data_IF_574282818645
#
_entry.id   IF_574282818645
#
_cell.length_a   1.000
_cell.length_b   1.000
_cell.length_c   1.000
_cell.angle_alpha   90.00
_cell.angle_beta   90.00
_cell.angle_gamma   90.00
#
_symmetry.space_group_name_H-M   'P 1'
#
loop_
_entity.id
_entity.type
_entity.pdbx_description
1 polymer ?
#
# COMPACT_ATOMS: atom_id res chain seq x y z
N UNK A 1 2.15 12.71 7.03
CA UNK A 1 1.21 11.41 6.85
C UNK A 1 2.40 10.28 6.48
N UNK A 2 1.23 9.37 7.20
CA UNK A 2 1.34 7.98 6.97
C UNK A 2 0.16 7.49 6.41
N UNK A 3 0.93 6.88 4.91
CA UNK A 3 0.06 5.81 3.85
C UNK A 3 0.32 4.61 4.08
N UNK A 4 -1.30 3.51 4.15
CA UNK A 4 -0.85 2.11 3.50
C UNK A 4 -1.29 1.72 2.08
N UNK A 5 -0.44 1.54 1.15
CA UNK A 5 -0.48 1.08 -0.34
C UNK A 5 -0.91 -0.59 -0.23
N UNK A 6 -1.99 -0.72 -0.55
CA UNK A 6 -2.30 -2.15 -0.71
C UNK A 6 -2.52 -2.67 -2.42
N UNK A 7 -1.72 -3.63 -3.13
CA UNK A 7 -2.09 -3.75 -4.47
C UNK A 7 -0.69 -3.76 -5.43
N UNK A 8 -0.02 -4.61 -6.02
CA UNK A 8 0.55 -3.88 -7.34
C UNK A 8 1.91 -4.74 -6.10
N UNK A 9 3.27 -5.13 -7.36
CA UNK A 9 4.25 -5.20 -7.26
C UNK A 9 5.56 -4.48 -7.19
N UNK A 10 5.54 -3.72 -8.15
CA UNK A 10 6.69 -2.39 -8.10
C UNK A 10 5.53 -1.37 -8.25
N UNK A 11 5.83 -0.80 -6.56
CA UNK A 11 4.92 0.40 -6.31
C UNK A 11 6.07 1.54 -6.06
N UNK A 12 7.29 1.43 -6.67
CA UNK A 12 8.47 2.81 -6.53
C UNK A 12 7.92 3.66 -6.93
N UNK A 13 7.45 4.16 -8.31
CA UNK A 13 6.74 5.56 -8.59
C UNK A 13 6.00 6.55 -7.92
N UNK A 14 4.96 5.29 -7.85
CA UNK A 14 3.52 5.81 -6.67
C UNK A 14 4.31 6.25 -5.42
N UNK A 15 5.25 5.57 -4.57
CA UNK A 15 5.84 6.26 -3.57
C UNK A 15 6.37 7.21 -3.62
N UNK A 16 7.39 7.43 -4.95
CA UNK A 16 8.50 8.37 -5.16
C UNK A 16 7.59 10.14 -5.13
N UNK A 17 6.27 9.43 -5.98
CA UNK A 17 5.62 10.41 -6.10
C UNK A 17 4.74 10.95 -4.61
N UNK A 18 4.27 9.97 -4.15
CA UNK A 18 4.14 10.63 -2.57
C UNK A 18 4.79 10.75 -1.44
N UNK A 19 6.35 10.85 -2.14
CA UNK A 19 7.49 11.37 -1.13
C UNK A 19 7.46 12.42 -1.33
N UNK A 20 7.55 13.21 -2.92
CA UNK A 20 6.86 14.70 -3.40
C UNK A 20 5.85 14.71 -2.63
N UNK A 21 5.00 14.55 -2.50
CA UNK A 21 3.72 15.65 -1.85
C UNK A 21 3.79 15.42 -0.26
N UNK A 22 4.70 15.00 0.28
CA UNK A 22 5.02 15.45 1.65
C UNK A 22 4.74 14.18 2.47
N UNK A 23 4.39 13.08 1.70
CA UNK A 23 4.27 11.85 2.80
C UNK A 23 5.64 11.04 3.37
N UNK A 24 5.58 10.86 4.32
CA UNK A 24 6.87 10.43 5.48
C UNK A 24 7.06 9.08 5.97
N UNK A 25 6.00 8.05 5.91
CA UNK A 25 5.82 7.26 5.80
C UNK A 25 4.88 6.10 5.00
N UNK A 26 5.23 5.71 4.28
CA UNK A 26 4.69 4.71 3.31
C UNK A 26 4.73 2.91 3.87
N UNK A 27 3.93 1.87 4.18
CA UNK A 27 3.62 1.11 4.16
C UNK A 27 3.28 0.21 3.09
N UNK A 28 3.54 -1.08 2.50
CA UNK A 28 3.03 -1.23 1.50
C UNK A 28 2.59 -3.15 1.34
N UNK A 29 1.44 -2.94 1.19
CA UNK A 29 1.26 -4.50 1.04
C UNK A 29 0.61 -5.09 0.04
N UNK A 30 1.69 -5.90 -0.71
CA UNK A 30 1.72 -6.10 -2.19
C UNK A 30 0.09 -7.14 -2.62
N UNK A 31 -0.74 -7.75 -1.89
CA UNK A 31 -1.82 -7.91 -1.75
C UNK A 31 -1.81 -9.39 -3.37
N UNK A 32 -0.52 -9.58 -3.49
CA UNK A 32 -0.67 -10.64 -4.22
C UNK A 32 -1.44 -12.39 -4.93
N UNK A 33 -1.09 -12.68 -2.91
CA UNK A 33 -1.86 -13.82 -2.94
C UNK A 33 -2.65 -13.66 -1.78
N UNK A 34 -3.87 -13.92 -1.88
CA UNK A 34 -5.25 -14.05 -1.46
C UNK A 34 -5.31 -14.17 0.11
N UNK A 35 -4.05 -14.46 1.04
CA UNK A 35 -3.80 -14.79 2.32
C UNK A 35 -2.69 -13.81 3.28
N UNK A 36 -2.23 -12.84 1.77
CA UNK A 36 -1.20 -11.77 2.01
C UNK A 36 -1.79 -10.82 2.83
N UNK A 37 -2.91 -9.97 2.52
CA UNK A 37 -3.34 -8.82 3.14
C UNK A 37 -4.46 -9.13 4.18
N UNK A 38 -6.05 -9.73 4.10
CA UNK A 38 -6.79 -10.11 4.48
C UNK A 38 -6.89 -10.20 6.00
N UNK A 39 -5.93 -10.02 6.58
CA UNK A 39 -5.86 -10.35 8.16
C UNK A 39 -4.66 -9.83 9.08
N UNK A 40 -3.99 -8.87 8.05
CA UNK A 40 -3.19 -8.22 8.35
C UNK A 40 -4.13 -6.78 9.22
N UNK A 41 -3.17 -6.73 10.37
CA UNK A 41 -3.98 -5.02 11.26
C UNK A 41 -3.81 -4.09 10.87
N UNK A 42 -4.46 -3.06 10.14
CA UNK A 42 -4.06 -2.09 9.79
C UNK A 42 -3.50 -1.44 10.71
N UNK A 43 -2.43 -0.55 10.83
CA UNK A 43 -1.81 0.08 11.36
C UNK A 43 -2.35 1.32 12.11
N UNK A 44 -2.27 2.15 13.22
CA UNK A 44 -2.95 2.41 13.91
C UNK A 44 -2.89 4.10 13.78
N UNK A 45 -1.66 3.96 13.08
CA UNK A 45 -0.78 5.46 13.05
C UNK A 45 -1.00 5.66 11.18
N UNK A 46 -1.94 4.82 10.54
CA UNK A 46 -2.55 4.80 9.17
C UNK A 46 -3.40 6.26 8.89
N UNK A 47 -2.88 7.53 8.18
CA UNK A 47 -3.75 8.14 7.89
C UNK A 47 -4.55 8.11 6.39
N UNK A 48 -3.77 7.28 5.44
CA UNK A 48 -4.44 7.22 4.38
C UNK A 48 -4.41 5.62 4.32
N UNK A 49 -5.32 4.94 3.43
CA UNK A 49 -5.02 3.41 2.85
C UNK A 49 -5.58 4.10 1.10
N UNK A 50 -4.20 3.43 0.41
CA UNK A 50 -4.48 3.74 -1.21
C UNK A 50 -4.35 2.39 -1.56
N UNK A 51 -6.02 1.76 -2.16
CA UNK A 51 -5.72 0.33 -2.91
C UNK A 51 -5.83 0.19 -4.50
N UNK A 52 -4.95 -0.57 -4.86
CA UNK A 52 -4.81 -0.63 -6.24
C UNK A 52 -5.51 -1.59 -6.69
N UNK A 53 -7.16 -1.79 -6.96
CA UNK A 53 -8.08 -2.77 -6.52
C UNK A 53 -7.96 -4.04 -8.33
N UNK A 54 -7.52 -3.22 -9.31
CA UNK A 54 -7.28 -4.20 -10.40
C UNK A 54 -5.65 -5.14 -10.02
N UNK A 55 -4.65 -4.88 -9.03
CA UNK A 55 -3.80 -5.74 -8.77
C UNK A 55 -3.31 -6.78 -7.18
N UNK A 56 -5.18 -6.60 -7.00
CA UNK A 56 -5.20 -7.71 -5.62
C UNK A 56 -5.62 -9.15 -6.51
N UNK A 57 -5.07 -9.95 -5.33
CA UNK A 57 -4.91 -11.57 -5.78
C UNK A 57 -4.62 -11.98 -7.32
N UNK A 58 -3.69 -11.33 -8.07
CA UNK A 58 -3.53 -11.05 -9.35
C UNK A 58 -1.85 -12.08 -8.76
N UNK A 59 -2.18 -13.04 -9.95
CA UNK A 59 -0.69 -13.73 -9.98
C UNK A 59 -0.50 -13.64 -11.67
#
# INVERSE_FOLDING_TARGET
MSILLIGGDKIDPISDMLKGLGVKNIEHWDARKKSSAPKKKVPQDTDCIIMLTSFLNHN
#
